data_IF_213168711228
#
_entry.id   IF_213168711228
#
_cell.length_a   1.000
_cell.length_b   1.000
_cell.length_c   1.000
_cell.angle_alpha   90.00
_cell.angle_beta   90.00
_cell.angle_gamma   90.00
#
_symmetry.space_group_name_H-M   'P 1'
#
loop_
_entity.id
_entity.type
_entity.pdbx_description
1 polymer ?
#
# COMPACT_ATOMS: atom_id res chain seq x y z
N UNK A 1 -3.14 -1.21 13.78
CA UNK A 1 -2.90 -1.75 13.06
C UNK A 1 -2.25 -1.83 11.84
N UNK A 2 -1.53 -0.83 10.88
CA UNK A 2 -0.27 -0.74 10.09
C UNK A 2 0.86 -1.72 10.86
N UNK A 3 0.82 -1.49 12.23
CA UNK A 3 2.19 -2.36 13.04
C UNK A 3 2.77 -3.70 12.31
N UNK A 4 1.83 -4.30 11.96
CA UNK A 4 2.14 -5.54 11.48
C UNK A 4 3.10 -5.73 10.22
N UNK A 5 2.39 -4.90 9.41
CA UNK A 5 3.05 -4.60 8.06
C UNK A 5 4.38 -4.32 8.10
N UNK A 6 4.71 -2.94 9.00
CA UNK A 6 5.78 -2.52 9.36
C UNK A 6 6.95 -3.41 9.94
N UNK A 7 6.88 -4.81 10.39
CA UNK A 7 7.59 -5.78 10.78
C UNK A 7 7.60 -6.75 9.45
N UNK A 8 7.24 -6.45 8.39
CA UNK A 8 6.98 -7.74 7.35
C UNK A 8 8.07 -7.31 7.22
N UNK A 9 9.10 -8.42 6.82
CA UNK A 9 10.46 -8.46 5.76
C UNK A 9 10.18 -8.41 4.68
N UNK A 10 9.61 -9.09 4.04
CA UNK A 10 9.12 -8.79 2.63
C UNK A 10 7.38 -8.13 2.79
N UNK A 11 6.80 -6.80 1.87
CA UNK A 11 5.78 -6.59 1.48
C UNK A 11 5.42 -6.48 -0.10
N UNK A 12 4.41 -6.96 -0.70
CA UNK A 12 3.84 -6.63 -1.68
C UNK A 12 3.52 -5.77 -1.52
N UNK A 13 3.12 -4.65 -2.88
CA UNK A 13 2.17 -3.63 -2.98
C UNK A 13 1.83 -3.42 -4.08
N UNK A 14 0.51 -2.88 -4.10
CA UNK A 14 -0.04 -3.22 -5.85
C UNK A 14 -1.24 -2.29 -5.38
N UNK A 15 -1.41 -1.31 -6.70
CA UNK A 15 -2.54 -0.53 -6.54
C UNK A 15 -3.65 -0.38 -7.78
N UNK A 16 -4.68 -0.44 -7.63
CA UNK A 16 -6.27 -0.40 -8.29
C UNK A 16 -7.16 0.43 -8.33
N UNK A 17 -7.44 1.52 -9.66
CA UNK A 17 -8.92 2.15 -9.61
C UNK A 17 -9.68 1.76 -9.15
N UNK A 18 -10.28 2.75 -8.30
CA UNK A 18 -11.63 2.13 -7.40
C UNK A 18 -12.84 3.29 -7.12
N UNK A 19 -13.31 3.04 -6.75
CA UNK A 19 -15.11 3.97 -6.79
C UNK A 19 -15.53 3.98 -5.53
N UNK A 20 -15.65 5.52 -5.08
CA UNK A 20 -16.31 5.86 -3.93
C UNK A 20 -17.41 6.74 -4.06
N UNK A 21 -18.87 6.63 -4.42
CA UNK A 21 -19.61 7.56 -4.88
C UNK A 21 -18.76 8.82 -5.79
N UNK A 22 -18.24 8.03 -6.92
CA UNK A 22 -17.48 8.55 -7.97
C UNK A 22 -16.01 8.18 -8.15
N UNK A 23 -15.02 8.59 -9.50
CA UNK A 23 -13.74 8.41 -10.12
C UNK A 23 -12.85 9.08 -8.73
N UNK A 24 -11.79 8.71 -8.82
CA UNK A 24 -10.65 9.44 -8.30
C UNK A 24 -10.23 8.87 -6.82
N UNK A 25 -10.90 7.88 -6.58
CA UNK A 25 -9.93 6.87 -5.39
C UNK A 25 -9.11 5.72 -5.88
N UNK A 26 -8.50 5.01 -4.97
CA UNK A 26 -7.55 3.80 -5.22
C UNK A 26 -7.78 2.72 -4.54
N UNK A 27 -7.79 1.28 -4.57
CA UNK A 27 -7.60 0.46 -3.48
C UNK A 27 -5.99 -0.05 -3.61
N UNK A 28 -5.23 0.00 -2.48
CA UNK A 28 -3.98 -0.31 -2.12
C UNK A 28 -4.26 -1.75 -1.36
N UNK A 29 -3.65 -2.77 -1.87
CA UNK A 29 -3.41 -3.94 -1.77
C UNK A 29 -1.60 -4.05 -1.15
N UNK A 30 -1.67 -4.92 -0.07
CA UNK A 30 -0.42 -4.80 0.92
C UNK A 30 -0.80 -6.39 0.98
N UNK A 31 -0.20 -7.06 0.16
CA UNK A 31 0.47 -8.35 1.05
C UNK A 31 1.74 -9.43 1.47
N UNK A 32 1.24 -9.61 2.67
CA UNK A 32 2.60 -10.28 2.98
C UNK A 32 1.86 -11.82 3.21
N UNK A 33 3.28 -12.82 3.62
CA UNK A 33 2.75 -14.27 3.82
C UNK A 33 1.66 -14.80 4.16
N UNK A 34 1.30 -13.57 5.75
CA UNK A 34 0.03 -13.78 6.94
C UNK A 34 -0.99 -13.28 6.53
N UNK A 35 -0.67 -12.60 5.81
CA UNK A 35 -2.09 -11.62 5.71
C UNK A 35 -2.28 -10.71 4.50
N UNK A 36 -3.40 -9.88 4.19
CA UNK A 36 -3.31 -9.05 3.20
C UNK A 36 -3.87 -8.23 3.79
N UNK A 37 -3.49 -6.12 3.83
CA UNK A 37 -3.98 -5.42 3.86
C UNK A 37 -4.71 -4.59 2.77
N UNK A 38 -5.68 -4.12 3.12
CA UNK A 38 -6.53 -2.83 1.79
C UNK A 38 -6.42 -2.09 2.87
N UNK A 39 -6.59 -0.45 1.69
CA UNK A 39 -6.80 0.27 1.82
C UNK A 39 -7.43 1.21 0.62
N UNK A 40 -8.09 2.07 1.19
CA UNK A 40 -9.02 2.96 -0.08
C UNK A 40 -8.76 4.11 0.17
N UNK A 41 -8.41 5.48 -0.92
CA UNK A 41 -7.70 6.60 -0.79
C UNK A 41 -7.68 7.12 -1.80
N UNK A 42 -8.27 8.56 -1.21
CA UNK A 42 -8.31 9.30 -2.51
C UNK A 42 -7.06 9.77 -3.33
N UNK A 43 -6.13 8.78 -3.17
CA UNK A 43 -4.57 9.58 -3.90
C UNK A 43 -3.78 8.33 -4.58
N UNK A 44 -3.52 8.05 -5.31
CA UNK A 44 -1.73 7.14 -5.70
C UNK A 44 -0.89 7.48 -5.30
N UNK A 45 -0.73 8.72 -4.50
CA UNK A 45 1.20 8.96 -4.14
C UNK A 45 1.94 8.23 -3.01
N UNK A 46 3.22 8.14 -3.68
CA UNK A 46 4.31 8.01 -2.04
C UNK A 46 3.87 8.04 -1.07
N UNK A 47 2.77 9.07 -0.46
CA UNK A 47 2.80 9.76 0.47
C UNK A 47 1.72 8.84 1.45
N UNK A 48 0.52 8.45 0.78
CA UNK A 48 -0.15 7.27 1.51
C UNK A 48 0.85 6.31 2.16
N UNK A 49 1.91 5.65 1.56
CA UNK A 49 2.75 5.10 1.68
C UNK A 49 3.53 5.30 2.54
N UNK A 50 4.17 6.56 2.93
CA UNK A 50 4.88 6.72 4.37
C UNK A 50 4.34 7.10 5.41
N UNK A 51 2.71 7.48 5.42
CA UNK A 51 1.95 7.18 6.58
C UNK A 51 1.53 5.52 6.61
N UNK A 52 1.39 4.92 5.88
CA UNK A 52 1.39 3.56 6.54
C UNK A 52 2.83 2.79 7.21
N UNK A 53 3.41 2.31 5.97
CA UNK A 53 4.84 1.88 6.64
C UNK A 53 5.92 2.76 7.32
N UNK A 54 5.53 4.37 7.73
CA UNK A 54 6.59 4.58 7.98
C UNK A 54 7.68 5.32 7.41
N UNK A 55 8.28 6.18 7.48
CA UNK A 55 9.60 6.72 6.60
C UNK A 55 10.92 5.79 6.98
N UNK A 56 11.13 4.54 7.69
CA UNK A 56 12.01 4.16 7.94
C UNK A 56 11.34 2.57 7.47
N UNK A 57 11.06 1.77 6.76
CA UNK A 57 10.31 1.04 6.53
C UNK A 57 11.86 -0.13 6.16
N UNK A 58 11.97 -1.20 7.12
CA UNK A 58 13.00 -2.11 7.56
C UNK A 58 13.34 -3.28 6.42
N UNK A 59 11.87 -3.44 6.09
CA UNK A 59 11.84 -4.86 4.86
C UNK A 59 12.26 -4.26 3.95
N UNK A 60 11.61 -5.20 2.76
CA UNK A 60 11.39 -5.24 1.14
C UNK A 60 10.51 -4.45 0.81
N UNK A 61 10.04 -3.77 0.38
CA UNK A 61 8.65 -2.90 -0.47
C UNK A 61 9.40 -3.84 -1.80
N UNK A 62 8.29 -4.71 -2.56
CA UNK A 62 7.91 -5.16 -3.97
C UNK A 62 6.71 -4.78 -4.39
N UNK A 63 6.72 -3.57 -5.26
CA UNK A 63 5.77 -3.14 -6.03
C UNK A 63 5.89 -3.36 -7.30
N UNK A 64 4.95 -3.79 -8.47
CA UNK A 64 5.08 -3.45 -9.97
C UNK A 64 5.30 -1.95 -10.16
N UNK A 65 6.88 -0.65 -10.41
CA UNK A 65 6.83 -0.13 -10.60
C UNK A 65 6.27 0.33 -11.79
N UNK A 66 4.36 0.63 -11.60
CA UNK A 66 4.07 1.39 -12.98
C UNK A 66 4.76 3.01 -13.32
N UNK A 67 6.07 2.53 -14.09
CA UNK A 67 6.75 3.78 -14.52
C UNK A 67 6.10 4.17 -15.36
N UNK A 68 4.80 5.60 -15.51
CA UNK A 68 4.16 5.99 -16.69
C UNK A 68 5.17 7.37 -16.92
#
# INVERSE_FOLDING_TARGET
>A
MATELRQAPALHSDETSWWVAGPGWWLWVFTTQLFTFYVVAPSRGCGLLNDILGKDFGGALVSDCLAI
#
